data_IF_781011737661
#
_entry.id   IF_781011737661
#
_cell.length_a   1.000
_cell.length_b   1.000
_cell.length_c   1.000
_cell.angle_alpha   90.00
_cell.angle_beta   90.00
_cell.angle_gamma   90.00
#
_symmetry.space_group_name_H-M   'P 1'
#
loop_
_entity.id
_entity.type
_entity.pdbx_description
1 polymer ?
#
# COMPACT_ATOMS: atom_id res chain seq x y z
N UNK A 1 -7.30 7.44 -75.76
CA UNK A 1 -6.06 7.27 -74.79
C UNK A 1 -6.04 8.03 -74.12
N UNK A 2 -6.22 9.10 -73.57
CA UNK A 2 -6.25 10.38 -72.98
C UNK A 2 -6.76 9.42 -71.24
N UNK A 3 -8.11 8.90 -70.87
CA UNK A 3 -8.64 8.30 -70.44
C UNK A 3 -7.77 7.25 -69.64
N UNK A 4 -6.96 6.53 -70.47
CA UNK A 4 -6.61 5.17 -69.70
C UNK A 4 -5.15 6.31 -68.80
N UNK A 5 -4.90 7.54 -69.90
CA UNK A 5 -3.13 8.18 -68.69
C UNK A 5 -3.80 8.88 -67.43
N UNK A 6 -5.02 8.78 -67.84
CA UNK A 6 -5.26 10.11 -66.13
C UNK A 6 -5.91 9.24 -65.42
N UNK A 7 -6.13 7.70 -65.79
CA UNK A 7 -7.09 6.36 -64.49
C UNK A 7 -5.55 5.89 -64.19
N UNK A 8 -4.31 5.87 -64.61
CA UNK A 8 -2.99 5.52 -63.85
C UNK A 8 -2.38 6.77 -63.36
N UNK A 9 -2.73 7.84 -63.53
CA UNK A 9 -2.32 8.82 -62.87
C UNK A 9 -3.24 8.83 -61.32
N UNK A 10 -4.35 8.49 -61.38
CA UNK A 10 -4.76 8.87 -60.44
C UNK A 10 -4.75 6.89 -59.63
N UNK A 11 -4.86 6.17 -60.11
CA UNK A 11 -4.22 5.61 -59.25
C UNK A 11 -2.83 5.56 -58.57
N UNK A 12 -1.78 5.66 -59.12
CA UNK A 12 -0.54 6.14 -58.64
C UNK A 12 -0.59 6.95 -57.93
N UNK A 13 -1.22 7.78 -57.68
CA UNK A 13 -1.56 9.05 -56.57
C UNK A 13 -2.54 8.34 -55.45
N UNK A 14 -3.09 7.40 -55.43
CA UNK A 14 -3.74 6.94 -54.46
C UNK A 14 -2.91 5.75 -53.78
N UNK A 15 -1.72 4.99 -54.62
CA UNK A 15 -1.03 4.13 -53.86
C UNK A 15 0.05 4.66 -53.40
N UNK A 16 0.38 6.21 -53.56
CA UNK A 16 0.76 6.63 -52.95
C UNK A 16 0.67 7.10 -52.16
N UNK A 17 -0.63 8.05 -51.30
CA UNK A 17 -0.84 8.17 -50.36
C UNK A 17 -1.39 7.00 -49.82
N UNK A 18 -1.88 5.76 -49.71
CA UNK A 18 -1.85 4.63 -48.95
C UNK A 18 -0.50 3.81 -48.51
N UNK A 19 0.17 4.33 -49.59
CA UNK A 19 1.96 3.40 -48.55
C UNK A 19 2.35 4.44 -47.78
N UNK A 20 2.64 5.83 -48.23
CA UNK A 20 2.67 6.74 -46.85
C UNK A 20 1.48 6.55 -45.64
N UNK A 21 0.12 6.20 -45.90
CA UNK A 21 -0.63 6.32 -44.29
C UNK A 21 0.09 4.81 -43.74
N UNK A 22 0.38 3.67 -44.54
CA UNK A 22 0.89 2.68 -44.30
C UNK A 22 2.10 2.53 -43.48
N UNK A 23 3.08 3.81 -43.90
CA UNK A 23 4.86 3.75 -43.17
C UNK A 23 4.32 4.35 -42.53
N UNK A 24 3.47 5.50 -42.11
CA UNK A 24 2.77 6.48 -40.86
C UNK A 24 2.51 5.55 -39.87
N UNK A 25 1.89 4.83 -39.80
CA UNK A 25 0.99 3.71 -38.57
C UNK A 25 1.87 2.84 -38.81
N UNK A 26 3.33 2.37 -39.79
CA UNK A 26 3.58 1.13 -39.36
C UNK A 26 5.25 2.45 -37.89
N UNK A 27 5.23 2.95 -38.23
CA UNK A 27 6.23 3.58 -37.10
C UNK A 27 5.44 4.42 -36.02
N UNK A 28 4.61 4.67 -35.89
CA UNK A 28 3.42 4.82 -34.68
C UNK A 28 3.56 3.22 -33.90
N UNK A 29 3.09 2.32 -34.68
CA UNK A 29 3.02 1.51 -34.05
C UNK A 29 4.29 0.91 -33.30
N UNK A 30 5.68 0.79 -33.89
CA UNK A 30 6.87 0.43 -33.40
C UNK A 30 7.06 1.53 -32.48
N UNK A 31 6.93 2.51 -32.47
CA UNK A 31 6.83 3.49 -31.01
C UNK A 31 6.24 3.21 -29.80
N UNK A 32 4.49 2.88 -30.51
CA UNK A 32 4.18 2.51 -29.47
C UNK A 32 4.08 1.04 -28.31
N UNK A 33 4.89 0.34 -29.41
CA UNK A 33 5.33 -0.97 -28.85
C UNK A 33 6.66 -0.97 -27.92
N UNK A 34 7.17 -0.12 -28.86
CA UNK A 34 8.92 0.25 -27.44
C UNK A 34 8.49 0.85 -26.18
N UNK A 35 7.20 2.16 -26.26
CA UNK A 35 7.40 2.88 -25.09
C UNK A 35 6.56 1.66 -24.13
N UNK A 36 5.80 0.64 -24.55
CA UNK A 36 4.93 -0.39 -23.72
C UNK A 36 5.77 -1.13 -23.28
N UNK A 37 6.87 -1.63 -23.88
CA UNK A 37 8.10 -2.71 -23.24
C UNK A 37 8.70 -1.53 -22.16
N UNK A 38 9.30 -0.24 -22.38
CA UNK A 38 10.12 0.04 -21.13
C UNK A 38 8.46 0.66 -20.19
N UNK A 39 7.59 0.74 -19.99
CA UNK A 39 6.65 1.08 -18.93
C UNK A 39 6.25 -0.49 -18.33
N UNK A 40 6.63 -1.47 -19.06
CA UNK A 40 6.49 -2.48 -18.18
C UNK A 40 7.69 -3.34 -17.35
N UNK A 41 8.88 -2.92 -18.41
CA UNK A 41 10.10 -2.94 -17.24
C UNK A 41 10.36 -1.86 -15.76
N UNK A 42 9.51 -0.71 -15.83
CA UNK A 42 9.38 0.02 -14.81
C UNK A 42 8.35 -0.46 -13.87
N UNK A 43 7.42 -1.04 -14.22
CA UNK A 43 6.11 -1.69 -13.59
C UNK A 43 6.94 -3.07 -13.20
N UNK A 44 7.56 -3.90 -13.42
CA UNK A 44 8.25 -4.79 -12.83
C UNK A 44 9.62 -4.55 -11.90
N UNK A 45 9.92 -3.33 -12.20
CA UNK A 45 10.86 -2.93 -10.94
C UNK A 45 10.04 -2.43 -9.82
N UNK A 46 8.50 -1.96 -10.11
CA UNK A 46 8.25 -1.53 -8.46
C UNK A 46 7.11 -2.32 -8.13
N UNK A 47 6.94 -3.70 -8.72
CA UNK A 47 5.65 -4.73 -8.03
C UNK A 47 6.03 -6.38 -9.09
N UNK A 48 6.66 -6.76 -8.20
CA UNK A 48 6.73 -8.49 -9.22
C UNK A 48 5.82 -9.47 -8.72
N UNK A 49 4.59 -8.84 -8.09
CA UNK A 49 3.56 -9.71 -7.91
C UNK A 49 2.62 -10.12 -9.22
N UNK A 50 2.72 -9.24 -10.37
CA UNK A 50 2.36 -9.52 -11.91
C UNK A 50 3.48 -9.92 -12.73
N UNK A 51 4.84 -10.15 -11.95
CA UNK A 51 5.57 -10.78 -12.94
C UNK A 51 5.42 -11.43 -14.36
N UNK A 52 4.78 -12.68 -14.17
CA UNK A 52 4.21 -13.62 -14.63
C UNK A 52 3.71 -12.79 -15.52
N UNK A 53 2.18 -12.25 -15.53
CA UNK A 53 1.33 -11.84 -16.26
C UNK A 53 2.17 -10.61 -17.27
N UNK A 54 3.00 -9.73 -16.78
CA UNK A 54 3.90 -8.38 -17.31
C UNK A 54 4.79 -9.15 -18.41
N UNK A 55 5.61 -10.67 -17.87
CA UNK A 55 6.48 -10.76 -18.52
C UNK A 55 5.54 -11.51 -19.89
N UNK A 56 4.06 -12.32 -19.50
CA UNK A 56 3.79 -13.08 -21.16
C UNK A 56 3.43 -12.17 -21.84
N UNK A 57 2.60 -10.69 -21.27
CA UNK A 57 2.56 -10.06 -22.42
C UNK A 57 3.84 -8.75 -22.95
N UNK A 58 4.50 -8.93 -22.31
CA UNK A 58 5.97 -8.32 -22.91
C UNK A 58 6.68 -8.84 -24.18
N UNK A 59 6.59 -10.72 -23.84
CA UNK A 59 6.68 -11.49 -25.29
C UNK A 59 5.83 -11.34 -26.23
N UNK A 60 3.99 -11.36 -26.45
CA UNK A 60 3.33 -10.72 -27.10
C UNK A 60 3.34 -9.50 -28.21
N UNK A 61 4.25 -8.78 -26.91
CA UNK A 61 4.68 -7.36 -27.98
C UNK A 61 5.66 -7.00 -28.60
N UNK A 62 6.49 -8.28 -27.88
CA UNK A 62 7.76 -7.98 -28.98
C UNK A 62 7.97 -8.91 -30.10
N UNK A 63 6.80 -10.19 -29.70
CA UNK A 63 6.92 -11.22 -31.69
C UNK A 63 5.88 -10.17 -32.34
N UNK A 64 4.74 -9.12 -31.63
CA UNK A 64 4.28 -8.42 -32.44
C UNK A 64 5.04 -7.32 -33.25
N UNK A 65 6.08 -6.73 -32.06
CA UNK A 65 7.19 -5.87 -32.81
C UNK A 65 8.31 -6.21 -34.07
N UNK A 66 8.52 -7.59 -33.54
CA UNK A 66 9.28 -8.18 -34.67
C UNK A 66 8.58 -8.30 -35.79
N UNK A 67 7.33 -8.81 -36.09
CA UNK A 67 6.33 -8.82 -37.24
C UNK A 67 6.37 -7.28 -38.01
N UNK A 68 6.13 -6.89 -37.52
CA UNK A 68 5.98 -4.87 -37.97
C UNK A 68 7.46 -4.43 -38.32
N UNK A 69 8.23 -4.82 -37.70
CA UNK A 69 9.73 -4.47 -37.75
C UNK A 69 10.23 -5.45 -39.49
N UNK A 70 9.73 -6.51 -39.70
CA UNK A 70 10.14 -7.17 -40.79
C UNK A 70 9.37 -6.79 -42.18
N UNK A 71 8.28 -5.86 -42.01
CA UNK A 71 7.34 -5.07 -43.14
C UNK A 71 6.63 -6.18 -43.49
N UNK A 72 6.47 -7.23 -43.19
CA UNK A 72 5.29 -8.49 -43.81
C UNK A 72 4.03 -7.95 -43.36
N UNK A 73 3.79 -6.98 -42.48
CA UNK A 73 2.62 -7.15 -42.09
C UNK A 73 1.34 -6.23 -43.88
N UNK A 74 0.14 -6.52 -43.54
CA UNK A 74 -0.38 -6.07 -44.49
C UNK A 74 -1.31 -5.08 -43.96
N UNK A 75 -2.23 -4.05 -44.03
CA UNK A 75 -2.70 -3.26 -43.78
C UNK A 75 -4.14 -3.15 -42.53
N UNK A 76 -4.40 -4.49 -43.21
CA UNK A 76 -5.08 -5.11 -42.52
C UNK A 76 -4.98 -5.84 -40.72
N UNK A 77 -3.37 -6.73 -41.24
CA UNK A 77 -2.92 -6.92 -39.66
C UNK A 77 -2.14 -5.79 -38.57
N UNK A 78 -1.55 -4.85 -39.64
CA UNK A 78 -1.71 -3.19 -39.05
C UNK A 78 -2.60 -3.11 -38.25
N UNK A 79 -4.09 -2.51 -38.85
CA UNK A 79 -5.37 -1.92 -38.22
C UNK A 79 -5.62 -3.39 -36.82
N UNK A 80 -4.77 -4.72 -37.08
CA UNK A 80 -5.73 -5.77 -35.93
C UNK A 80 -4.56 -5.32 -34.81
N UNK A 81 -3.31 -5.54 -35.34
CA UNK A 81 -2.37 -4.96 -34.18
C UNK A 81 -2.17 -3.50 -32.97
N UNK A 82 -2.83 -2.45 -34.15
CA UNK A 82 -3.24 -1.20 -33.26
C UNK A 82 -4.08 -1.56 -32.58
N UNK A 83 -4.92 -1.82 -32.58
CA UNK A 83 -6.62 -2.36 -31.90
C UNK A 83 -5.89 -3.40 -30.52
N UNK A 84 -4.62 -3.97 -30.89
CA UNK A 84 -3.89 -5.06 -29.98
C UNK A 84 -3.40 -3.78 -28.63
N UNK A 85 -2.85 -2.85 -29.23
CA UNK A 85 -1.86 -2.04 -29.11
C UNK A 85 -3.04 -1.21 -27.96
N UNK A 86 -4.29 -0.64 -28.41
CA UNK A 86 -5.38 -0.19 -27.49
C UNK A 86 -5.62 -0.86 -26.25
N UNK A 87 -5.93 -2.58 -26.67
CA UNK A 87 -6.25 -3.53 -25.47
C UNK A 87 -4.77 -3.60 -24.26
N UNK A 88 -3.95 -3.94 -24.52
CA UNK A 88 -2.26 -3.61 -24.09
C UNK A 88 -2.28 -2.32 -23.44
N UNK A 89 -2.75 -1.39 -23.72
CA UNK A 89 -2.04 -0.08 -22.83
C UNK A 89 -3.68 -0.39 -21.86
N UNK A 90 -4.85 -0.42 -22.28
CA UNK A 90 -5.98 -0.41 -20.94
C UNK A 90 -5.58 -1.09 -19.90
N UNK A 91 -4.75 -2.60 -20.32
CA UNK A 91 -4.01 -3.73 -19.29
C UNK A 91 -2.99 -3.02 -18.38
N UNK A 92 -2.16 -2.50 -19.11
CA UNK A 92 -1.18 -1.27 -18.69
C UNK A 92 -1.25 -0.21 -17.78
N UNK A 93 -2.81 0.51 -17.83
CA UNK A 93 -3.22 1.41 -16.43
C UNK A 93 -3.93 0.63 -15.89
N UNK A 94 -4.74 -0.40 -15.71
CA UNK A 94 -4.94 -1.36 -14.80
C UNK A 94 -3.80 -1.55 -13.89
N UNK A 95 -2.92 -1.97 -14.53
CA UNK A 95 -1.61 -2.16 -13.32
C UNK A 95 -1.40 -1.12 -12.95
N UNK A 96 -0.85 -0.20 -13.23
CA UNK A 96 -0.41 0.92 -12.83
C UNK A 96 -1.18 1.46 -11.32
N UNK A 97 -2.59 1.51 -11.67
CA UNK A 97 -3.59 1.68 -10.33
C UNK A 97 -3.58 1.14 -9.84
N UNK A 98 -3.61 -0.63 -9.58
CA UNK A 98 -3.47 -1.32 -8.99
C UNK A 98 -2.20 -1.37 -7.91
N UNK A 99 -0.70 -1.10 -8.38
CA UNK A 99 0.04 -0.60 -8.06
C UNK A 99 0.08 0.94 -7.04
N UNK A 100 -0.64 1.36 -7.63
CA UNK A 100 0.10 2.41 -6.77
C UNK A 100 -1.38 2.16 -5.41
N UNK A 101 -2.24 1.92 -5.81
CA UNK A 101 -3.10 1.53 -4.67
C UNK A 101 -2.42 0.81 -3.84
N UNK A 102 -1.82 -0.18 -3.85
CA UNK A 102 -0.87 -1.39 -3.09
C UNK A 102 -0.25 -0.26 -2.50
N UNK A 103 0.64 0.49 -3.01
CA UNK A 103 2.21 1.35 -2.48
C UNK A 103 1.13 1.82 -1.54
N UNK A 104 0.63 2.88 -1.55
CA UNK A 104 -0.67 3.80 -0.76
C UNK A 104 -1.47 2.61 0.47
N UNK A 105 -1.79 1.77 0.07
CA UNK A 105 -2.06 1.17 1.11
C UNK A 105 -1.26 0.05 1.86
N UNK A 106 0.45 0.17 2.09
CA UNK A 106 1.42 -0.32 2.42
C UNK A 106 2.04 0.42 3.20
N UNK A 107 2.33 1.74 2.79
CA UNK A 107 2.56 3.18 3.63
C UNK A 107 1.32 3.41 4.52
N UNK A 108 0.29 3.38 4.27
CA UNK A 108 -0.68 3.45 5.48
C UNK A 108 -0.76 2.89 6.74
N UNK A 109 -0.90 1.36 6.40
CA UNK A 109 -0.41 0.01 7.12
C UNK A 109 0.64 0.31 8.14
N UNK A 110 1.87 0.60 7.04
CA UNK A 110 2.82 0.46 7.85
C UNK A 110 3.08 1.81 9.02
N UNK A 111 2.28 2.83 8.71
CA UNK A 111 1.93 3.96 9.61
C UNK A 111 0.85 3.54 10.80
N UNK A 112 0.17 3.14 10.50
CA UNK A 112 -1.35 2.47 11.46
C UNK A 112 0.03 1.22 12.38
N UNK A 113 0.63 0.62 12.34
CA UNK A 113 1.31 -0.17 12.65
C UNK A 113 2.33 0.38 13.71
N UNK A 114 3.19 1.47 13.41
CA UNK A 114 3.69 2.18 14.23
C UNK A 114 3.10 3.08 15.45
N UNK A 115 2.32 3.69 14.72
CA UNK A 115 1.02 3.99 15.53
C UNK A 115 0.69 3.14 16.83
N UNK A 116 0.42 2.22 16.33
CA UNK A 116 -0.33 0.58 16.88
C UNK A 116 0.71 0.33 18.29
N UNK A 117 2.01 0.25 17.87
CA UNK A 117 3.22 0.07 18.44
C UNK A 117 3.45 0.92 19.79
N UNK A 118 3.29 2.26 18.95
CA UNK A 118 3.78 2.82 20.15
C UNK A 118 2.65 3.40 21.16
N UNK A 119 1.41 3.12 20.85
CA UNK A 119 0.52 3.29 21.88
C UNK A 119 0.29 1.90 22.77
N UNK A 120 1.01 0.65 22.18
CA UNK A 120 0.97 -0.64 22.78
C UNK A 120 2.10 -0.35 23.86
N UNK A 121 3.13 0.29 23.97
CA UNK A 121 4.06 0.51 24.66
C UNK A 121 3.92 1.40 25.52
N UNK A 122 2.87 2.64 25.56
CA UNK A 122 2.23 3.65 26.37
C UNK A 122 1.52 3.09 27.36
N UNK A 123 0.86 2.22 26.90
CA UNK A 123 -0.24 1.57 27.68
C UNK A 123 0.23 0.42 29.14
N UNK A 124 1.38 -0.29 28.58
CA UNK A 124 2.36 -1.31 29.31
C UNK A 124 2.80 -0.38 29.91
N UNK A 125 3.81 0.46 29.66
CA UNK A 125 4.31 1.43 30.74
C UNK A 125 3.36 1.64 31.73
N UNK A 126 2.10 2.40 31.32
CA UNK A 126 1.02 2.96 32.27
C UNK A 126 0.45 1.34 33.01
N UNK A 127 0.30 1.04 32.75
CA UNK A 127 -0.02 -0.87 33.42
C UNK A 127 0.74 -0.94 34.48
N UNK A 128 2.04 -1.23 34.08
CA UNK A 128 3.49 -1.23 34.86
C UNK A 128 3.41 0.04 36.35
N UNK A 129 3.12 1.44 35.91
CA UNK A 129 3.05 2.43 36.78
C UNK A 129 2.19 1.82 38.12
N UNK A 130 0.68 1.64 37.47
CA UNK A 130 0.09 1.08 38.08
C UNK A 130 0.10 -0.02 38.94
N UNK A 131 0.33 -0.79 38.31
CA UNK A 131 0.90 -1.97 39.27
C UNK A 131 1.48 -1.69 40.03
N UNK A 132 2.52 -1.16 40.04
CA UNK A 132 3.29 -0.89 41.49
C UNK A 132 3.42 0.09 42.46
N UNK A 133 2.15 0.90 41.79
CA UNK A 133 1.55 2.31 42.71
C UNK A 133 0.67 1.28 43.81
N UNK A 134 -0.04 0.53 43.12
CA UNK A 134 -1.30 -0.74 43.89
C UNK A 134 -0.23 -1.35 44.80
N UNK A 135 0.46 -1.96 44.56
CA UNK A 135 1.49 -2.58 45.32
C UNK A 135 2.22 -1.81 46.51
N UNK A 136 3.05 -0.61 46.05
CA UNK A 136 2.76 0.15 47.41
C UNK A 136 1.97 0.82 48.23
N UNK A 137 0.85 1.05 47.51
CA UNK A 137 -0.49 1.71 48.64
C UNK A 137 -1.07 0.32 49.19
N UNK A 138 -0.69 -0.93 49.16
CA UNK A 138 -1.08 -2.17 49.07
C UNK A 138 -0.15 -2.29 50.76
N UNK A 139 1.04 -2.07 50.53
CA UNK A 139 2.01 -2.04 51.42
C UNK A 139 1.91 -0.87 52.63
N UNK A 140 1.77 0.43 52.75
CA UNK A 140 1.56 1.04 53.35
C UNK A 140 0.35 1.05 54.13
N UNK A 141 -1.13 0.22 53.30
CA UNK A 141 -2.39 0.46 54.10
C UNK A 141 -2.05 -1.05 55.17
N UNK A 142 -1.01 -2.08 54.47
CA UNK A 142 -0.57 -2.90 56.03
C UNK A 142 0.04 -2.32 57.27
N UNK A 143 0.96 -1.14 56.96
CA UNK A 143 1.63 -0.71 57.76
C UNK A 143 0.78 0.12 58.93
N UNK A 144 -0.34 0.74 58.31
CA UNK A 144 -0.86 2.08 59.23
C UNK A 144 -2.28 0.75 59.43
N UNK A 145 -2.37 -0.33 59.38
CA UNK A 145 -3.27 -1.11 60.06
C UNK A 145 -2.93 -1.77 61.03
N UNK A 146 -1.59 -2.37 61.28
CA UNK A 146 -0.76 -2.66 62.31
C UNK A 146 -0.69 -1.56 63.27
N UNK A 147 -0.59 -0.01 63.22
CA UNK A 147 -0.07 0.80 63.89
C UNK A 147 -1.41 1.49 64.36
N UNK A 148 -2.43 1.24 63.69
CA UNK A 148 -4.07 1.41 64.57
C UNK A 148 -4.14 0.82 65.65
N UNK A 149 -4.02 -0.59 65.36
CA UNK A 149 -4.55 -1.91 65.86
C UNK A 149 -3.94 -1.55 67.67
N UNK A 150 -2.42 -1.19 67.64
CA UNK A 150 -1.63 -0.99 68.40
C UNK A 150 -2.14 0.22 69.50
N UNK A 151 -2.36 1.33 68.44
CA UNK A 151 -2.96 2.60 69.48
C UNK A 151 -4.41 2.61 70.28
N UNK A 152 -4.81 1.33 69.69
CA UNK A 152 -6.34 1.37 69.69
C UNK A 152 -6.00 0.58 71.45
N UNK A 153 -5.17 -0.43 71.66
CA UNK A 153 -5.04 -1.66 72.42
C UNK A 153 -4.15 -0.38 73.72
N UNK A 154 -3.96 -0.10 73.24
CA UNK A 154 -2.95 1.17 74.75
C UNK A 154 -4.25 1.79 75.01
N UNK A 155 -4.99 2.78 74.23
CA UNK A 155 -5.46 3.99 74.95
C UNK A 155 -7.16 3.35 75.44
N UNK A 156 -7.50 2.41 75.34
CA UNK A 156 -8.41 1.25 76.02
C UNK A 156 -7.88 1.22 77.33
N UNK A 157 -6.82 0.82 77.47
CA UNK A 157 -5.94 0.17 79.47
C UNK A 157 -6.41 1.63 80.02
N UNK A 158 -5.44 2.91 79.30
CA UNK A 158 -5.59 4.38 79.78
C UNK A 158 -6.84 4.79 80.67
N UNK A 159 -7.66 4.76 79.10
CA UNK A 159 -9.23 4.76 80.62
C UNK A 159 -9.97 4.18 81.14
N UNK A 160 -10.03 2.63 81.12
CA UNK A 160 -10.31 1.96 82.39
C UNK A 160 -9.44 2.33 83.49
N UNK A 161 -8.12 2.60 83.61
CA UNK A 161 -7.48 3.26 84.50
C UNK A 161 -7.63 4.47 84.92
N UNK A 162 -8.12 5.47 83.82
CA UNK A 162 -8.52 6.80 84.72
C UNK A 162 -9.63 6.64 85.38
N UNK A 163 -10.88 5.91 84.61
CA UNK A 163 -11.99 5.89 85.62
C UNK A 163 -11.91 5.52 86.97
N UNK A 164 -10.91 4.28 86.92
CA UNK A 164 -10.84 4.02 88.24
C UNK A 164 -10.35 5.07 89.44
N UNK A 165 -9.08 5.63 88.51
CA UNK A 165 -8.38 6.40 89.17
C UNK A 165 -9.62 7.85 90.43
N UNK A 166 -10.49 8.38 88.80
CA UNK A 166 -11.70 9.79 88.99
C UNK A 166 -12.49 8.82 90.57
N UNK A 167 -12.93 7.88 90.75
CA UNK A 167 -13.54 6.96 91.67
C UNK A 167 -13.16 7.11 92.83
N UNK A 168 -11.90 6.78 92.92
CA UNK A 168 -11.09 7.17 93.73
C UNK A 168 -10.61 8.45 94.63
N UNK A 169 -10.76 9.04 93.74
CA UNK A 169 -10.55 10.64 94.14
C UNK A 169 -11.53 11.58 94.77
N UNK A 170 -13.14 10.86 94.27
CA UNK A 170 -14.31 11.43 94.85
C UNK A 170 -14.84 10.81 96.05
N UNK A 171 -13.90 10.00 96.59
CA UNK A 171 -14.59 9.68 98.15
C UNK A 171 -13.91 10.18 99.02
#
# INVERSE_FOLDING_TARGET
>A
KSDNALLNSDMDGMNDMMSGYVGGMTNDIKTDFKEMLKTYDLLLEKDKSKADSINKQKAEIAELLAKVERGNMSARQLFSARKEIETMKKIMRGYIVQIDSLNTLNYRLTSDLETTNTKLSQTTDERDQYKNDAEKSAEQVKKGSKLQAYNFSSGGLRMKLNNTTEESNKA
#
